data_IF_641436249437
#
_entry.id   IF_641436249437
#
_cell.length_a   1.000
_cell.length_b   1.000
_cell.length_c   1.000
_cell.angle_alpha   90.00
_cell.angle_beta   90.00
_cell.angle_gamma   90.00
#
_symmetry.space_group_name_H-M   'P 1'
#
loop_
_entity.id
_entity.type
_entity.pdbx_description
1 polymer ?
#
# COMPACT_ATOMS: atom_id res chain seq x y z
N UNK A 1 17.81 -16.03 -12.62
CA UNK A 1 17.17 -14.94 -13.24
C UNK A 1 17.63 -14.48 -14.59
N UNK A 2 17.08 -13.82 -15.51
CA UNK A 2 17.73 -13.12 -16.57
C UNK A 2 18.37 -12.16 -16.34
N UNK A 3 19.76 -11.61 -17.18
CA UNK A 3 20.27 -10.67 -16.51
C UNK A 3 19.57 -9.19 -16.90
N UNK A 4 18.94 -8.99 -17.55
CA UNK A 4 18.03 -7.65 -17.48
C UNK A 4 16.81 -7.37 -16.55
N UNK A 5 16.53 -8.69 -15.81
CA UNK A 5 15.74 -9.12 -15.05
C UNK A 5 16.20 -8.48 -13.65
N UNK A 6 17.32 -9.26 -13.11
CA UNK A 6 18.48 -8.69 -11.96
C UNK A 6 18.32 -7.21 -12.21
N UNK A 7 19.24 -6.27 -13.45
CA UNK A 7 19.78 -5.12 -13.37
C UNK A 7 18.35 -4.19 -12.96
N UNK A 8 17.20 -4.84 -13.60
CA UNK A 8 16.37 -3.72 -13.42
C UNK A 8 15.65 -4.36 -11.67
N UNK A 9 15.92 -5.00 -11.02
CA UNK A 9 15.58 -5.50 -9.57
C UNK A 9 16.18 -4.25 -9.28
N UNK A 10 17.83 -4.53 -9.16
CA UNK A 10 18.81 -3.83 -8.56
C UNK A 10 17.94 -2.38 -8.63
N UNK A 11 17.89 -1.74 -9.52
CA UNK A 11 17.66 -0.26 -9.86
C UNK A 11 15.96 0.03 -8.57
N UNK A 12 15.19 -0.53 -9.11
CA UNK A 12 14.24 -0.64 -8.80
C UNK A 12 14.21 -0.77 -6.90
N UNK A 13 14.96 -1.74 -6.33
CA UNK A 13 15.10 -1.50 -5.14
C UNK A 13 16.47 -0.54 -4.38
N UNK A 14 17.01 -0.43 -5.10
CA UNK A 14 17.86 1.27 -4.54
C UNK A 14 16.75 2.56 -4.56
N UNK A 15 15.91 2.57 -5.45
CA UNK A 15 14.64 3.50 -5.36
C UNK A 15 14.18 3.14 -4.22
N UNK A 16 13.57 2.41 -4.18
CA UNK A 16 12.99 1.67 -2.67
C UNK A 16 13.17 2.03 -1.91
N UNK A 17 14.93 1.66 -1.64
CA UNK A 17 15.65 1.68 -0.27
C UNK A 17 15.99 3.34 -0.01
N UNK A 18 15.59 3.90 -1.21
CA UNK A 18 16.00 5.27 -1.33
C UNK A 18 14.73 6.12 -0.50
N UNK A 19 13.23 5.65 -1.22
CA UNK A 19 11.84 6.44 -0.62
C UNK A 19 11.93 6.04 0.87
N UNK A 20 11.78 4.99 0.87
CA UNK A 20 11.62 4.37 2.34
C UNK A 20 12.67 4.98 3.57
N UNK A 21 13.92 5.08 2.98
CA UNK A 21 15.01 5.95 3.72
C UNK A 21 14.29 7.11 4.02
N UNK A 22 13.92 7.48 2.98
CA UNK A 22 13.48 9.10 3.31
C UNK A 22 12.38 9.34 4.34
N UNK A 23 11.17 8.35 3.94
CA UNK A 23 9.92 7.96 4.79
C UNK A 23 10.67 8.35 6.24
N UNK A 24 11.34 7.29 6.64
CA UNK A 24 12.04 7.03 7.78
C UNK A 24 12.51 7.97 8.59
N UNK A 25 13.26 9.47 7.88
CA UNK A 25 13.95 10.56 8.11
C UNK A 25 12.83 11.08 8.72
N UNK A 26 11.82 11.00 8.05
CA UNK A 26 10.38 12.26 8.34
C UNK A 26 10.01 12.07 9.16
N UNK A 27 9.28 10.54 9.18
CA UNK A 27 8.82 9.71 10.80
C UNK A 27 9.38 10.10 11.74
N UNK A 28 10.88 9.63 12.01
CA UNK A 28 11.96 9.69 12.41
C UNK A 28 11.97 11.62 13.50
N UNK A 29 11.62 12.05 12.82
CA UNK A 29 11.66 13.75 12.93
C UNK A 29 10.85 14.39 13.86
N UNK A 30 9.82 13.43 13.38
CA UNK A 30 8.32 14.16 13.99
C UNK A 30 7.67 13.19 14.69
N UNK A 31 8.07 12.23 15.20
CA UNK A 31 8.01 11.27 16.19
C UNK A 31 6.28 10.77 15.15
N UNK A 32 6.42 10.26 14.17
CA UNK A 32 5.25 9.53 13.40
C UNK A 32 5.64 8.01 13.50
N UNK A 33 4.45 7.02 14.03
CA UNK A 33 4.75 5.88 13.86
C UNK A 33 4.69 5.24 11.97
N UNK A 34 5.13 4.48 11.92
CA UNK A 34 4.84 3.54 10.41
C UNK A 34 5.67 2.13 10.35
N UNK A 35 5.25 1.06 9.76
CA UNK A 35 5.25 -0.04 9.68
C UNK A 35 5.87 -0.79 8.50
N UNK A 36 6.46 -1.43 8.02
CA UNK A 36 6.84 -1.89 6.74
C UNK A 36 5.62 -2.89 7.13
N UNK A 37 5.30 -2.80 5.69
CA UNK A 37 3.81 -4.05 5.16
C UNK A 37 3.91 -4.99 4.04
N UNK A 38 3.28 -6.05 3.53
CA UNK A 38 2.95 -6.78 2.72
C UNK A 38 4.41 -7.55 2.59
N UNK A 39 4.82 -7.39 1.08
CA UNK A 39 6.47 -8.40 0.73
C UNK A 39 7.36 -7.58 1.37
N UNK A 40 7.36 -6.43 1.70
CA UNK A 40 8.81 -5.39 2.06
C UNK A 40 8.70 -6.05 3.36
N UNK A 41 7.99 -6.10 4.33
CA UNK A 41 7.68 -6.60 5.92
C UNK A 41 8.22 -8.03 5.77
N UNK A 42 7.78 -8.84 4.74
CA UNK A 42 8.25 -10.26 4.66
C UNK A 42 9.59 -10.66 4.38
N UNK A 43 10.19 -9.29 3.90
CA UNK A 43 11.18 -9.35 3.22
C UNK A 43 12.20 -9.24 4.31
N UNK A 44 12.03 -7.98 4.69
CA UNK A 44 12.69 -7.64 6.18
C UNK A 44 12.82 -8.23 7.27
N UNK A 45 11.73 -9.52 7.34
CA UNK A 45 12.26 -10.56 8.65
C UNK A 45 12.89 -12.00 7.97
N UNK A 46 12.91 -12.04 6.75
CA UNK A 46 13.39 -13.27 5.95
C UNK A 46 14.44 -13.16 5.53
N UNK A 47 14.90 -12.12 4.83
CA UNK A 47 16.11 -12.09 4.16
C UNK A 47 16.62 -10.78 4.18
N UNK A 48 16.24 -9.87 5.78
CA UNK A 48 17.18 -8.90 5.82
C UNK A 48 17.67 -8.17 4.63
N UNK A 49 16.46 -7.97 4.01
CA UNK A 49 16.65 -7.36 2.47
C UNK A 49 15.31 -7.64 2.26
N UNK A 50 15.06 -6.41 1.05
CA UNK A 50 13.64 -6.61 0.44
C UNK A 50 13.77 -8.01 -0.59
N UNK A 51 12.65 -8.46 -0.61
CA UNK A 51 12.64 -10.03 -1.19
C UNK A 51 13.11 -9.64 -3.10
N UNK A 52 13.93 -10.72 -2.99
CA UNK A 52 14.90 -10.80 -4.71
C UNK A 52 14.27 -10.69 -5.61
N UNK A 53 13.06 -11.00 -5.99
CA UNK A 53 12.08 -11.01 -7.10
C UNK A 53 10.94 -10.14 -6.88
N UNK A 54 10.93 -9.38 -5.49
CA UNK A 54 9.54 -8.44 -5.73
C UNK A 54 9.98 -6.98 -6.16
N UNK A 55 9.32 -6.40 -6.78
CA UNK A 55 9.22 -5.02 -7.73
C UNK A 55 8.34 -4.00 -6.92
N UNK A 56 7.89 -3.95 -5.81
CA UNK A 56 7.52 -3.23 -4.92
C UNK A 56 7.79 -2.45 -3.51
N UNK A 57 7.26 -1.89 -2.44
CA UNK A 57 7.70 -1.34 -1.48
C UNK A 57 6.48 -0.93 -0.81
N UNK A 58 5.35 -1.43 0.26
CA UNK A 58 4.90 -1.04 0.92
C UNK A 58 5.32 -0.74 2.55
N UNK A 59 4.17 0.44 3.07
CA UNK A 59 4.70 0.62 4.73
C UNK A 59 3.17 1.06 4.57
N UNK A 60 2.63 0.73 6.21
CA UNK A 60 1.21 0.86 6.51
C UNK A 60 1.29 2.22 7.90
N UNK A 61 0.38 2.76 8.18
CA UNK A 61 0.08 3.95 8.71
C UNK A 61 -1.29 3.37 9.67
N UNK A 62 -1.43 3.79 10.94
CA UNK A 62 -2.59 4.08 11.75
C UNK A 62 -2.90 5.39 10.83
N UNK A 63 -4.11 5.58 10.94
CA UNK A 63 -5.18 6.85 10.83
C UNK A 63 -4.52 8.47 11.17
N UNK A 64 -4.35 8.28 12.32
CA UNK A 64 -3.64 9.45 12.69
C UNK A 64 -1.98 9.75 12.69
N UNK A 65 -1.43 8.69 12.70
CA UNK A 65 0.03 8.36 11.97
C UNK A 65 -0.13 9.31 10.36
N UNK A 66 -0.24 8.85 9.58
CA UNK A 66 -1.09 9.01 8.49
C UNK A 66 -1.49 10.49 7.87
N UNK A 67 -2.21 11.12 8.23
CA UNK A 67 -3.06 12.40 9.11
C UNK A 67 -1.56 13.29 8.72
N UNK A 68 -0.92 13.20 10.22
CA UNK A 68 0.21 13.53 10.48
C UNK A 68 1.51 13.67 9.73
N UNK A 69 1.77 12.57 8.90
CA UNK A 69 2.49 12.42 7.64
C UNK A 69 2.11 13.49 6.86
N UNK A 70 1.18 13.18 5.91
CA UNK A 70 0.83 13.95 5.00
C UNK A 70 1.16 15.58 4.99
N UNK A 71 0.44 16.34 6.29
CA UNK A 71 0.88 17.25 7.28
C UNK A 71 2.29 17.49 6.87
N UNK A 72 3.61 17.04 6.80
CA UNK A 72 4.63 17.61 6.86
C UNK A 72 5.41 16.33 5.66
N UNK A 73 4.98 15.81 5.25
CA UNK A 73 5.96 15.16 4.37
C UNK A 73 6.06 15.99 2.78
N UNK A 74 5.16 16.86 1.82
CA UNK A 74 5.64 17.79 0.81
C UNK A 74 5.95 18.31 1.80
N UNK A 75 6.19 19.30 2.76
CA UNK A 75 7.30 20.26 2.77
C UNK A 75 8.47 19.76 3.26
N UNK A 76 9.20 19.10 4.02
CA UNK A 76 10.33 18.52 4.00
C UNK A 76 10.78 17.67 3.43
N UNK A 77 10.39 16.66 2.35
CA UNK A 77 10.74 15.24 1.44
C UNK A 77 11.46 15.99 0.57
N UNK A 78 12.50 15.34 0.51
CA UNK A 78 13.60 15.41 -1.09
C UNK A 78 12.54 15.92 -2.58
N UNK A 79 12.98 16.79 -3.40
CA UNK A 79 11.59 16.77 -4.35
C UNK A 79 11.99 16.24 -5.84
N UNK A 80 12.90 14.79 -5.37
CA UNK A 80 12.33 13.97 -6.05
C UNK A 80 11.68 12.87 -5.94
N UNK A 81 11.18 12.94 -4.73
CA UNK A 81 10.11 12.02 -3.84
C UNK A 81 8.78 12.24 -3.88
N UNK A 82 7.54 12.75 -5.17
CA UNK A 82 6.16 12.84 -4.80
C UNK A 82 4.90 12.45 -4.01
N UNK A 83 4.78 12.91 -3.45
CA UNK A 83 2.84 12.26 -3.11
C UNK A 83 2.03 12.57 -4.12
N UNK A 84 1.69 10.80 -4.43
CA UNK A 84 0.74 10.93 -5.18
C UNK A 84 -0.67 10.25 -4.76
N UNK A 85 -1.91 11.26 -4.70
CA UNK A 85 -2.89 11.15 -4.26
C UNK A 85 -4.28 11.89 -4.95
N UNK A 86 -5.59 11.06 -4.77
CA UNK A 86 -6.73 12.08 -5.58
C UNK A 86 -6.85 13.00 -5.38
N UNK A 87 -6.67 13.88 -3.99
CA UNK A 87 -7.06 14.99 -3.99
C UNK A 87 -6.53 16.30 -4.43
N UNK A 88 -5.36 15.59 -4.88
CA UNK A 88 -4.42 16.56 -5.68
C UNK A 88 -4.32 16.16 -7.00
N UNK A 89 -4.19 15.09 -7.48
CA UNK A 89 -4.05 14.92 -9.02
C UNK A 89 -5.77 14.39 -9.72
N UNK A 90 -6.03 14.98 -10.03
CA UNK A 90 -7.66 14.88 -11.27
C UNK A 90 -7.87 13.31 -11.49
N UNK A 91 -6.62 12.98 -11.90
CA UNK A 91 -6.50 11.90 -12.93
C UNK A 91 -5.98 10.70 -12.07
N UNK A 92 -5.14 11.15 -10.71
CA UNK A 92 -5.67 10.04 -9.65
C UNK A 92 -6.41 8.96 -9.57
N UNK A 93 -6.79 7.65 -9.72
CA UNK A 93 -7.95 7.19 -9.61
C UNK A 93 -7.89 5.91 -8.72
N UNK A 94 -6.89 6.22 -7.49
CA UNK A 94 -6.37 5.29 -6.15
C UNK A 94 -7.09 5.50 -5.03
N UNK A 95 -7.92 4.38 -3.99
CA UNK A 95 -7.49 4.64 -2.99
C UNK A 95 -6.13 4.71 -2.04
N UNK A 96 -5.14 4.68 -2.64
CA UNK A 96 -3.93 4.05 -1.76
C UNK A 96 -3.11 5.66 -2.31
N UNK A 97 -2.51 6.03 -1.62
CA UNK A 97 -1.44 7.25 -1.89
C UNK A 97 -0.27 6.56 -1.79
N UNK A 98 0.77 6.47 -2.63
CA UNK A 98 2.02 6.41 -3.38
C UNK A 98 2.86 7.60 -3.16
N UNK A 99 3.94 6.97 -2.99
CA UNK A 99 5.45 8.46 -3.11
C UNK A 99 5.91 7.68 -4.34
N UNK A 100 6.25 8.49 -5.58
CA UNK A 100 6.79 7.88 -6.71
C UNK A 100 7.98 8.63 -6.68
N UNK A 101 9.24 8.19 -7.21
CA UNK A 101 10.37 8.86 -7.74
C UNK A 101 11.02 9.13 -8.69
N UNK A 102 10.85 10.54 -8.82
CA UNK A 102 10.79 11.22 -10.61
C UNK A 102 12.02 10.83 -10.71
N UNK A 103 13.14 10.22 -10.03
CA UNK A 103 14.68 10.16 -10.47
C UNK A 103 14.71 9.38 -11.57
N UNK A 104 13.59 7.97 -11.87
CA UNK A 104 13.47 6.98 -12.41
C UNK A 104 12.34 7.48 -13.25
N UNK A 105 12.27 6.45 -14.70
CA UNK A 105 11.06 6.24 -15.55
C UNK A 105 11.14 5.09 -16.23
N UNK A 106 10.00 4.37 -15.96
CA UNK A 106 10.00 3.10 -16.50
C UNK A 106 10.17 3.36 -18.31
N UNK A 107 10.57 2.90 -19.11
CA UNK A 107 9.93 2.83 -20.56
C UNK A 107 9.10 2.35 -21.19
N UNK A 108 8.84 1.15 -20.36
CA UNK A 108 6.85 0.81 -21.09
C UNK A 108 6.15 0.75 -19.59
N UNK A 109 5.30 1.18 -19.73
CA UNK A 109 4.21 0.82 -18.99
C UNK A 109 3.06 -0.44 -19.35
N UNK A 110 3.13 -1.42 -18.29
CA UNK A 110 2.44 -2.99 -18.98
C UNK A 110 1.09 -2.64 -18.99
N UNK A 111 0.66 -1.47 -18.82
CA UNK A 111 -0.88 -0.98 -18.39
C UNK A 111 -1.36 -0.27 -19.59
N UNK A 112 -0.68 0.72 -20.56
CA UNK A 112 -0.99 1.34 -21.54
C UNK A 112 -1.73 3.08 -20.51
N UNK A 113 -0.91 3.19 -19.12
CA UNK A 113 -1.12 3.87 -18.29
C UNK A 113 -0.72 4.89 -18.29
N UNK A 114 0.85 5.41 -19.03
CA UNK A 114 0.67 6.30 -19.29
C UNK A 114 0.22 7.49 -19.04
N UNK A 115 -1.20 7.69 -20.52
CA UNK A 115 -1.86 8.85 -20.49
C UNK A 115 -2.82 8.99 -19.08
N UNK A 116 -3.05 8.08 -19.20
CA UNK A 116 -4.19 7.82 -18.36
C UNK A 116 -4.04 8.73 -16.86
N UNK A 117 -2.67 8.24 -16.06
CA UNK A 117 -2.08 8.80 -15.00
C UNK A 117 -1.32 10.25 -14.88
N UNK A 118 -1.49 10.58 -16.61
CA UNK A 118 -0.38 11.92 -16.87
C UNK A 118 0.95 11.19 -16.07
N UNK A 119 1.65 10.07 -17.16
CA UNK A 119 2.67 9.73 -16.82
C UNK A 119 3.22 8.78 -15.02
N UNK A 120 1.92 9.77 -14.06
CA UNK A 120 2.74 9.42 -13.07
C UNK A 120 2.79 7.73 -12.27
N UNK A 121 2.43 7.25 -13.05
CA UNK A 121 2.89 5.34 -13.10
C UNK A 121 4.49 5.03 -13.60
N UNK A 122 4.71 5.79 -14.91
CA UNK A 122 5.78 6.07 -14.89
C UNK A 122 7.44 5.81 -14.15
N UNK A 123 6.61 5.58 -12.93
CA UNK A 123 8.03 5.83 -11.93
C UNK A 123 7.89 4.52 -11.03
N UNK A 124 9.21 4.32 -10.29
CA UNK A 124 8.59 3.48 -9.00
C UNK A 124 7.64 4.19 -7.64
N UNK A 125 7.34 3.20 -7.37
CA UNK A 125 6.19 4.34 -5.96
C UNK A 125 6.75 2.92 -4.79
N UNK A 126 6.55 3.85 -4.01
CA UNK A 126 6.20 3.39 -2.53
C UNK A 126 4.55 3.50 -2.27
N UNK A 127 3.72 2.40 -1.79
CA UNK A 127 3.04 2.40 -1.52
C UNK A 127 2.57 2.52 0.00
N UNK A 128 1.13 3.66 0.47
CA UNK A 128 1.12 4.11 1.37
C UNK A 128 -0.73 3.40 2.35
N UNK A 129 -0.47 2.07 2.89
CA UNK A 129 -1.67 1.76 3.27
C UNK A 129 -2.03 2.34 4.74
N UNK A 130 -3.31 2.15 4.87
CA UNK A 130 -4.18 3.12 6.24
C UNK A 130 -4.68 2.32 6.63
N UNK A 131 -5.09 1.69 8.27
CA UNK A 131 -5.43 1.23 9.18
C UNK A 131 -6.30 1.83 9.32
N UNK A 132 -7.92 1.67 9.78
CA UNK A 132 -8.49 2.44 10.82
C UNK A 132 -9.46 1.05 11.50
N UNK A 133 -9.84 1.52 12.63
CA UNK A 133 -10.87 0.42 12.95
C UNK A 133 -12.29 0.61 12.62
N UNK A 134 -12.42 -1.56 12.72
CA UNK A 134 -13.66 -1.88 11.91
C UNK A 134 -14.61 -1.38 12.47
N UNK A 135 -15.95 -1.12 11.80
CA UNK A 135 -17.07 -1.07 12.89
C UNK A 135 -17.68 -2.19 13.39
N UNK A 136 -18.09 -1.87 13.74
CA UNK A 136 -19.58 -3.21 14.85
C UNK A 136 -20.13 -4.13 14.17
N UNK A 137 -20.58 -3.44 12.88
CA UNK A 137 -21.49 -4.28 11.18
C UNK A 137 -20.12 -4.40 10.58
N UNK A 138 -18.77 -4.42 10.40
CA UNK A 138 -17.71 -5.17 9.55
C UNK A 138 -18.24 -5.60 8.12
N UNK A 139 -19.29 -6.24 8.14
CA UNK A 139 -19.12 -7.07 6.95
C UNK A 139 -20.41 -6.23 5.94
N UNK A 140 -21.22 -5.33 6.87
CA UNK A 140 -21.91 -3.97 5.68
C UNK A 140 -20.43 -2.94 5.22
N UNK A 141 -19.82 -2.56 6.41
CA UNK A 141 -18.86 -2.10 5.59
C UNK A 141 -18.63 -2.04 4.61
N UNK A 142 -17.89 -3.57 4.83
CA UNK A 142 -17.03 -3.86 3.78
C UNK A 142 -18.02 -4.60 2.31
N UNK A 143 -18.91 -4.73 2.29
CA UNK A 143 -19.90 -4.98 1.14
C UNK A 143 -20.10 -3.28 0.62
N UNK A 144 -20.05 -2.23 1.60
CA UNK A 144 -20.36 -1.02 1.15
C UNK A 144 -18.93 -0.61 0.29
N UNK A 145 -18.13 -0.38 0.39
CA UNK A 145 -16.35 -0.39 0.00
C UNK A 145 -16.54 -0.87 -0.58
N UNK A 146 -16.77 -2.63 -1.25
CA UNK A 146 -16.30 -2.97 -2.31
C UNK A 146 -17.10 -2.56 -3.76
N UNK A 147 -18.46 -2.65 -2.96
CA UNK A 147 -19.62 -1.28 -4.08
C UNK A 147 -18.82 -0.03 -4.83
N UNK A 148 -18.37 1.00 -3.72
CA UNK A 148 -17.60 2.09 -4.06
C UNK A 148 -16.23 1.72 -4.87
N UNK A 149 -15.30 0.43 -4.48
CA UNK A 149 -14.72 0.26 -5.22
C UNK A 149 -14.78 -0.15 -6.88
N UNK A 150 -15.79 -1.11 -6.56
CA UNK A 150 -16.39 -1.42 -8.07
C UNK A 150 -17.09 -0.28 -8.67
N UNK A 151 -17.47 0.70 -8.03
CA UNK A 151 -17.75 1.71 -9.15
C UNK A 151 -16.59 3.02 -9.42
N UNK A 152 -15.22 2.68 -8.90
CA UNK A 152 -14.22 3.59 -8.58
C UNK A 152 -13.51 3.19 -9.88
N UNK A 153 -13.61 1.75 -10.62
CA UNK A 153 -12.90 0.67 -11.33
C UNK A 153 -13.52 2.00 -12.69
N UNK A 154 -14.54 2.36 -12.80
CA UNK A 154 -15.07 2.69 -13.92
C UNK A 154 -14.05 3.86 -14.32
N UNK A 155 -13.49 4.69 -13.73
CA UNK A 155 -12.42 5.66 -13.86
C UNK A 155 -11.52 4.96 -14.68
N UNK A 156 -11.10 4.02 -13.94
CA UNK A 156 -9.56 3.22 -14.61
C UNK A 156 -9.89 2.96 -16.50
N UNK A 157 -8.64 3.52 -17.49
CA UNK A 157 -8.76 3.47 -18.68
C UNK A 157 -9.28 2.19 -19.16
N UNK A 158 -9.02 0.91 -18.11
CA UNK A 158 -9.15 -0.30 -18.68
C UNK A 158 -9.59 -1.13 -17.77
N UNK A 159 -10.37 -1.50 -17.82
CA UNK A 159 -11.19 -2.76 -17.15
C UNK A 159 -11.59 -4.03 -17.39
N UNK A 160 -10.56 -5.12 -16.80
CA UNK A 160 -10.08 -6.43 -17.21
C UNK A 160 -11.87 -7.05 -17.06
N UNK A 161 -12.69 -7.29 -18.03
CA UNK A 161 -13.81 -8.35 -17.42
C UNK A 161 -13.42 -9.65 -17.74
N UNK A 162 -12.21 -9.85 -18.04
CA UNK A 162 -12.65 -11.33 -18.53
C UNK A 162 -12.20 -12.03 -17.23
N UNK A 163 -11.69 -11.58 -15.83
CA UNK A 163 -11.63 -11.89 -14.71
C UNK A 163 -13.31 -12.10 -14.12
N UNK A 164 -13.92 -11.67 -14.75
CA UNK A 164 -15.65 -12.42 -14.13
C UNK A 164 -16.43 -12.86 -15.05
N UNK A 165 -16.67 -13.83 -14.13
CA UNK A 165 -17.79 -15.07 -15.03
C UNK A 165 -19.04 -15.31 -14.57
N UNK A 166 -19.71 -15.38 -15.74
CA UNK A 166 -21.70 -15.09 -15.68
C UNK A 166 -21.85 -13.60 -15.25
N UNK A 167 -23.75 -14.06 -14.58
CA UNK A 167 -23.73 -12.59 -13.42
C UNK A 167 -22.94 -11.65 -13.14
N UNK A 168 -21.98 -11.91 -12.57
CA UNK A 168 -20.52 -10.97 -12.13
C UNK A 168 -19.64 -10.21 -13.17
N UNK A 169 -20.15 -10.91 -14.32
CA UNK A 169 -19.15 -9.36 -15.25
C UNK A 169 -20.27 -8.21 -15.87
N UNK A 170 -21.57 -9.34 -15.97
CA UNK A 170 -22.29 -7.81 -16.39
C UNK A 170 -22.80 -7.36 -15.18
N UNK A 171 -22.59 -7.60 -13.89
CA UNK A 171 -23.01 -6.73 -12.79
C UNK A 171 -21.97 -5.88 -12.57
N UNK A 172 -20.07 -6.11 -12.62
CA UNK A 172 -19.27 -5.83 -12.49
C UNK A 172 -19.06 -4.49 -14.59
N UNK A 173 -19.49 -4.42 -15.21
CA UNK A 173 -19.97 -3.57 -16.19
C UNK A 173 -20.85 -2.58 -15.77
N UNK A 174 -22.15 -3.04 -15.31
CA UNK A 174 -23.17 -1.77 -14.89
C UNK A 174 -22.67 -0.71 -13.90
N UNK A 175 -21.57 -1.78 -12.96
CA UNK A 175 -21.10 -0.80 -11.87
C UNK A 175 -20.18 0.28 -12.37
N UNK A 176 -19.00 -0.39 -13.25
CA UNK A 176 -17.85 0.72 -13.84
C UNK A 176 -18.28 1.91 -14.44
N UNK A 177 -19.35 1.32 -15.75
CA UNK A 177 -20.46 2.30 -16.20
C UNK A 177 -21.14 3.38 -15.52
N UNK A 178 -21.67 2.70 -14.28
CA UNK A 178 -22.54 3.97 -13.24
C UNK A 178 -21.46 4.38 -12.95
N UNK A 179 -20.61 4.37 -12.68
CA UNK A 179 -18.94 4.98 -11.63
C UNK A 179 -18.68 5.90 -12.64
N UNK A 180 -18.71 6.04 -13.65
CA UNK A 180 -17.87 7.21 -14.68
C UNK A 180 -19.00 8.16 -14.59
N UNK A 181 -20.44 8.11 -13.97
CA UNK A 181 -21.56 9.21 -14.21
C UNK A 181 -20.92 9.87 -12.77
N UNK A 182 -20.05 9.58 -11.87
CA UNK A 182 -20.56 10.14 -10.40
C UNK A 182 -18.61 10.30 -10.21
N UNK A 183 -18.42 11.65 -9.93
CA UNK A 183 -16.90 12.11 -9.93
C UNK A 183 -16.31 11.47 -9.11
N UNK A 184 -14.84 11.02 -9.35
CA UNK A 184 -14.14 9.91 -8.43
C UNK A 184 -13.84 10.56 -6.97
N UNK A 185 -13.52 11.56 -7.29
CA UNK A 185 -13.82 12.65 -5.40
C UNK A 185 -14.85 12.00 -4.74
N UNK A 186 -15.92 12.23 -5.31
CA UNK A 186 -17.39 11.77 -4.41
C UNK A 186 -17.35 10.51 -3.83
N UNK A 187 -16.92 9.61 -4.72
CA UNK A 187 -16.75 7.83 -4.60
C UNK A 187 -15.88 7.46 -3.66
N UNK A 188 -14.15 8.43 -3.34
CA UNK A 188 -13.64 8.51 -2.79
C UNK A 188 -13.69 8.77 -1.28
N UNK A 189 -14.03 9.69 -1.02
CA UNK A 189 -14.88 10.88 0.24
C UNK A 189 -15.86 9.58 0.90
N UNK A 190 -16.69 9.19 0.09
CA UNK A 190 -17.28 8.06 1.03
C UNK A 190 -16.62 6.49 0.93
N UNK A 191 -15.52 6.64 0.41
CA UNK A 191 -14.73 5.10 0.76
C UNK A 191 -14.31 5.20 1.89
N UNK A 192 -13.72 6.56 2.18
CA UNK A 192 -12.85 7.07 3.51
C UNK A 192 -13.53 7.00 4.61
N UNK A 193 -14.96 7.63 4.32
CA UNK A 193 -15.84 8.32 5.17
C UNK A 193 -16.69 6.43 5.97
N UNK A 194 -16.57 5.35 5.14
CA UNK A 194 -16.85 4.27 5.30
C UNK A 194 -15.71 3.51 5.94
N UNK A 195 -14.64 3.71 5.53
CA UNK A 195 -13.23 2.78 6.23
C UNK A 195 -13.46 3.37 7.81
N UNK A 196 -13.45 5.20 8.34
CA UNK A 196 -13.17 5.35 9.66
C UNK A 196 -14.96 5.32 10.24
N UNK A 197 -15.82 4.43 9.66
CA UNK A 197 -16.72 4.35 10.45
C UNK A 197 -16.56 3.55 11.77
N UNK A 198 -15.88 2.72 12.13
CA UNK A 198 -15.51 2.07 13.69
C UNK A 198 -14.58 2.84 14.22
N UNK A 199 -14.11 4.31 13.67
CA UNK A 199 -13.11 5.12 14.36
C UNK A 199 -11.47 5.42 13.91
N UNK A 200 -11.57 6.41 14.22
CA UNK A 200 -9.70 6.47 13.57
C UNK A 200 -8.58 5.65 14.26
N UNK A 201 -7.81 4.67 13.68
CA UNK A 201 -7.21 4.23 14.47
C UNK A 201 -6.07 4.86 14.90
N UNK A 202 -5.06 4.67 16.14
CA UNK A 202 -4.38 5.67 17.12
C UNK A 202 -3.35 4.53 17.85
N UNK A 203 -2.32 5.74 17.94
CA UNK A 203 -1.50 4.64 19.08
C UNK A 203 -1.77 4.62 20.32
N UNK A 204 -1.56 3.61 21.44
CA UNK A 204 -1.86 3.60 22.25
C UNK A 204 -1.13 5.03 23.33
N UNK A 205 -1.76 6.10 24.08
CA UNK A 205 -0.59 6.87 24.97
C UNK A 205 0.66 6.02 25.70
N UNK A 206 1.72 5.58 25.61
CA UNK A 206 2.63 5.37 26.28
C UNK A 206 2.91 3.51 25.87
N UNK A 207 4.06 2.91 26.29
CA UNK A 207 3.98 1.64 25.77
C UNK A 207 3.26 0.74 27.10
N UNK A 208 2.43 1.40 27.95
CA UNK A 208 1.87 0.58 28.80
C UNK A 208 0.80 -0.43 28.14
N UNK A 209 0.72 -1.46 27.99
CA UNK A 209 -0.40 -2.63 27.73
C UNK A 209 -1.17 -1.96 28.90
N UNK A 210 -2.36 -1.23 28.05
CA UNK A 210 -3.48 -0.83 28.23
C UNK A 210 -4.52 -1.84 28.77
N UNK A 211 -5.69 -1.74 29.12
CA UNK A 211 -6.92 -2.43 29.37
C UNK A 211 -7.67 -2.25 28.05
N UNK A 212 -7.07 -2.64 26.79
CA UNK A 212 -7.43 -2.28 25.79
C UNK A 212 -8.17 -3.36 25.54
N UNK A 213 -9.59 -3.18 25.23
CA UNK A 213 -10.14 -4.44 24.18
C UNK A 213 -9.76 -5.42 23.51
N UNK A 214 -9.57 -6.57 23.70
CA UNK A 214 -8.26 -6.99 23.12
C UNK A 214 -8.60 -7.82 21.36
N UNK A 215 -9.75 -7.35 20.87
CA UNK A 215 -9.85 -7.66 19.70
C UNK A 215 -10.58 -6.53 18.97
N UNK A 216 -9.49 -5.34 18.79
CA UNK A 216 -9.58 -4.32 18.05
C UNK A 216 -9.61 -4.60 16.49
N UNK A 217 -10.28 -5.17 15.70
CA UNK A 217 -9.53 -5.16 14.11
C UNK A 217 -10.05 -3.86 13.41
N UNK A 218 -8.97 -4.10 12.21
CA UNK A 218 -8.67 -3.38 11.34
C UNK A 218 -8.83 -3.38 10.16
N UNK A 219 -9.19 -1.83 9.49
CA UNK A 219 -9.56 -2.35 7.92
C UNK A 219 -8.85 -1.44 7.30
N UNK A 220 -8.51 -1.91 6.02
CA UNK A 220 -7.31 -1.14 5.40
C UNK A 220 -8.17 -0.25 4.24
N UNK A 221 -7.08 1.03 3.87
CA UNK A 221 -7.63 1.61 2.60
C UNK A 221 -7.35 0.80 1.23
N UNK A 222 -7.19 -0.22 0.99
CA UNK A 222 -6.50 -0.96 0.36
C UNK A 222 -8.07 -2.05 -0.52
N UNK A 223 -7.76 -2.47 -1.48
CA UNK A 223 -9.04 -2.99 -2.17
C UNK A 223 -9.58 -4.23 -1.06
N UNK A 224 -10.72 -4.44 -0.75
CA UNK A 224 -11.30 -5.15 0.27
C UNK A 224 -11.54 -6.58 -0.21
N UNK A 225 -10.34 -7.46 -0.23
CA UNK A 225 -9.91 -8.14 -0.36
C UNK A 225 -10.22 -9.03 0.58
N UNK A 226 -11.30 -10.59 -0.05
CA UNK A 226 -11.53 -11.78 1.24
C UNK A 226 -10.52 -12.57 1.57
N UNK A 227 -9.15 -12.86 0.82
CA UNK A 227 -8.10 -13.11 1.90
C UNK A 227 -7.81 -12.79 2.71
N UNK A 228 -8.13 -11.29 3.09
CA UNK A 228 -7.69 -10.61 3.81
C UNK A 228 -9.02 -10.38 5.30
N UNK A 229 -9.75 -11.04 4.54
CA UNK A 229 -11.13 -11.04 5.52
C UNK A 229 -10.79 -11.77 6.59
N UNK A 230 -10.99 -11.82 8.00
CA UNK A 230 -10.38 -12.24 9.25
C UNK A 230 -9.45 -12.56 9.59
N UNK A 231 -8.35 -11.85 8.87
CA UNK A 231 -7.25 -11.14 9.66
C UNK A 231 -7.06 -10.70 10.29
N UNK A 232 -7.71 -11.00 11.79
CA UNK A 232 -7.86 -10.39 12.49
C UNK A 232 -6.13 -9.91 13.39
N UNK A 233 -5.91 -9.01 12.88
CA UNK A 233 -4.89 -7.87 13.55
C UNK A 233 -4.85 -7.90 14.80
N UNK A 234 -4.50 -8.01 16.03
CA UNK A 234 -4.25 -7.73 17.19
C UNK A 234 -4.22 -6.36 17.41
N UNK A 235 -4.76 -5.61 18.07
CA UNK A 235 -4.47 -3.93 18.20
C UNK A 235 -3.48 -3.86 19.00
N UNK A 236 -2.57 -5.08 19.47
CA UNK A 236 -1.43 -5.00 19.99
C UNK A 236 -0.40 -5.15 19.07
N UNK A 237 -0.09 -5.15 17.89
CA UNK A 237 0.86 -5.23 16.88
C UNK A 237 1.11 -4.11 16.87
N UNK A 238 0.48 -3.17 16.67
CA UNK A 238 0.29 -1.60 16.11
C UNK A 238 0.21 -0.66 16.86
N UNK A 239 -0.73 -0.88 18.44
CA UNK A 239 -0.76 0.19 18.92
C UNK A 239 0.47 0.45 20.22
N UNK A 240 1.17 -0.09 20.61
CA UNK A 240 2.26 -0.35 21.59
C UNK A 240 3.34 -0.15 20.98
N UNK A 241 4.05 -0.09 19.80
CA UNK A 241 5.13 0.79 19.07
C UNK A 241 5.53 -0.76 18.70
N UNK A 242 6.78 -0.40 17.55
CA UNK A 242 7.28 -1.68 16.44
C UNK A 242 8.34 -2.53 17.64
N UNK A 243 8.25 -3.52 17.20
CA UNK A 243 9.44 -4.11 16.71
C UNK A 243 10.55 -3.96 15.62
N UNK A 244 11.46 -3.80 15.37
CA UNK A 244 12.30 -3.59 14.17
C UNK A 244 13.18 -4.92 13.08
N UNK A 245 13.29 -4.83 11.85
CA UNK A 245 13.79 -5.48 11.12
C UNK A 245 14.48 -4.93 10.29
N UNK A 246 15.59 -5.77 9.57
CA UNK A 246 16.48 -4.78 8.86
C UNK A 246 16.17 -5.36 7.21
N UNK A 247 16.60 -3.97 6.59
CA UNK A 247 16.99 -3.37 4.85
C UNK A 247 17.87 -3.03 4.86
N UNK A 248 18.83 -3.67 3.81
CA UNK A 248 19.87 -3.21 3.85
C UNK A 248 21.06 -2.35 4.80
N UNK A 249 21.17 -3.21 5.94
CA UNK A 249 22.24 -2.72 7.08
C UNK A 249 21.23 -1.79 7.60
N UNK A 250 19.79 -1.33 7.51
CA UNK A 250 19.40 -0.13 8.31
C UNK A 250 18.24 -0.72 9.02
N UNK A 251 17.48 -0.44 10.56
CA UNK A 251 16.85 -0.96 11.01
C UNK A 251 15.54 0.15 10.94
N UNK A 252 14.59 -0.88 10.37
CA UNK A 252 13.08 -0.23 9.88
C UNK A 252 11.59 -1.03 11.07
N UNK A 253 10.75 -0.44 11.32
CA UNK A 253 9.84 -0.76 12.25
C UNK A 253 8.78 -1.64 11.75
N UNK A 254 8.46 -2.76 12.75
CA UNK A 254 7.52 -3.69 11.86
C UNK A 254 6.66 -3.66 13.07
N UNK A 255 5.22 -4.16 12.77
CA UNK A 255 4.40 -4.82 13.45
C UNK A 255 4.91 -5.96 14.63
N UNK A 256 4.61 -5.41 15.91
CA UNK A 256 4.61 -6.36 17.27
C UNK A 256 4.03 -7.53 17.17
N UNK A 257 5.30 -8.91 17.89
CA UNK A 257 4.87 -9.96 16.96
C UNK A 257 4.70 -10.41 15.72
N UNK A 258 5.32 -10.17 14.92
CA UNK A 258 5.75 -10.16 13.61
C UNK A 258 5.48 -11.64 13.00
N UNK A 259 6.08 -12.58 13.54
CA UNK A 259 5.90 -13.83 13.41
C UNK A 259 4.60 -14.69 13.28
N UNK A 260 3.35 -14.10 14.24
CA UNK A 260 2.36 -14.34 14.65
C UNK A 260 1.47 -13.99 13.11
N UNK A 261 1.47 -12.50 13.05
CA UNK A 261 1.18 -11.67 11.64
C UNK A 261 1.62 -12.55 10.60
N UNK A 262 2.96 -12.99 10.26
CA UNK A 262 2.83 -13.63 9.22
C UNK A 262 2.75 -14.83 8.94
N UNK A 263 3.05 -15.74 9.77
CA UNK A 263 2.28 -16.75 9.88
C UNK A 263 0.67 -16.44 9.16
N UNK A 264 -0.10 -16.24 10.24
CA UNK A 264 -1.46 -15.55 9.92
C UNK A 264 -1.51 -15.33 8.05
N UNK A 265 -0.98 -14.10 7.89
CA UNK A 265 -0.77 -13.86 6.35
C UNK A 265 -0.44 -15.16 5.59
N UNK A 266 0.67 -15.58 5.09
CA UNK A 266 1.85 -15.86 5.05
C UNK A 266 1.92 -17.76 4.87
N UNK A 267 1.26 -17.97 6.23
CA UNK A 267 1.56 -19.50 6.65
C UNK A 267 2.86 -19.86 7.16
N UNK A 268 3.51 -20.63 6.42
CA UNK A 268 4.89 -20.91 6.43
C UNK A 268 6.00 -19.96 5.61
N UNK A 269 5.81 -18.54 6.22
CA UNK A 269 6.56 -17.79 5.42
C UNK A 269 8.28 -17.73 5.73
N UNK A 270 8.78 -18.87 6.06
CA UNK A 270 10.17 -18.48 6.09
C UNK A 270 10.68 -19.66 4.94
N UNK A 271 9.87 -20.72 4.06
CA UNK A 271 9.69 -21.63 3.36
C UNK A 271 10.10 -20.62 1.89
N UNK A 272 10.77 -20.81 1.15
CA UNK A 272 10.85 -20.40 -0.25
C UNK A 272 9.41 -20.72 -1.41
N UNK A 273 8.75 -19.74 -2.30
CA UNK A 273 7.89 -20.47 -3.26
C UNK A 273 9.18 -20.95 -3.80
N UNK A 274 8.41 -22.06 -5.02
CA UNK A 274 8.72 -22.51 -5.88
C UNK A 274 9.61 -21.73 -6.91
N UNK A 275 10.86 -22.20 -7.98
CA UNK A 275 11.66 -21.21 -8.34
C UNK A 275 10.91 -20.60 -9.47
N UNK A 276 9.73 -21.12 -10.31
CA UNK A 276 9.02 -20.71 -11.32
C UNK A 276 7.74 -19.45 -10.62
N UNK A 277 8.01 -19.22 -9.39
CA UNK A 277 7.06 -18.31 -8.97
C UNK A 277 7.85 -17.24 -8.25
N UNK A 278 9.15 -17.64 -8.14
CA UNK A 278 9.95 -16.49 -8.20
C UNK A 278 10.70 -15.64 -9.46
N UNK A 279 9.40 -14.51 -9.73
CA UNK A 279 9.05 -13.49 -10.71
C UNK A 279 8.75 -12.38 -10.30
N UNK A 280 9.19 -11.20 -11.00
CA UNK A 280 8.88 -10.06 -10.43
C UNK A 280 7.52 -9.81 -11.13
N UNK A 281 6.24 -9.12 -10.50
CA UNK A 281 5.47 -8.49 -11.00
C UNK A 281 4.97 -8.35 -12.63
N UNK A 282 6.02 -6.98 -12.30
CA UNK A 282 6.28 -6.14 -13.32
C UNK A 282 7.74 -6.40 -13.80
N UNK A 283 8.17 -6.14 -15.49
CA UNK A 283 9.51 -6.42 -15.52
C UNK A 283 9.36 -4.86 -16.74
N UNK A 284 9.99 -4.16 -16.45
CA UNK A 284 10.46 -2.95 -17.27
C UNK A 284 12.01 -2.37 -17.52
N UNK A 285 12.35 -1.23 -18.41
CA UNK A 285 13.54 -0.69 -18.74
C UNK A 285 13.62 0.47 -17.56
N UNK A 286 14.20 0.94 -17.12
CA UNK A 286 14.34 2.16 -16.17
C UNK A 286 15.30 2.85 -16.46
N UNK A 287 15.02 4.23 -17.23
CA UNK A 287 15.94 5.13 -17.50
C UNK A 287 16.09 5.86 -16.22
N UNK A 288 17.14 6.46 -15.83
CA UNK A 288 17.86 7.95 -14.86
C UNK A 288 16.70 8.94 -15.76
N UNK A 289 16.44 9.90 -14.97
CA UNK A 289 15.74 11.37 -15.77
C UNK A 289 17.06 12.42 -15.55
N UNK A 290 17.46 12.92 -16.55
CA UNK A 290 19.06 14.11 -16.47
C UNK A 290 18.19 14.96 -15.99
N UNK A 291 17.42 15.87 -16.10
CA UNK A 291 16.85 17.07 -15.68
C UNK A 291 15.95 17.35 -14.69
N UNK A 292 16.28 16.77 -13.73
CA UNK A 292 15.92 16.66 -12.29
C UNK A 292 16.74 17.78 -11.37
#
# INVERSE_FOLDING_TARGET
MDKEVQQYLDRVHESDFAMLSEVDRICKKHNIQYYLHGGTFLGAVRHQDFIPWDDDVDILFLREDYERFLDVYEKEADKRFKLLRFERYPQFFDFITKIADYELTYEETSFGAEDFYDHRYSHPTLDLFVFDKEADNHKWQLIRMKLLYALAMGHRPYVDYSKFKGVMKIVSFLLTTVGKCIPFKVIAYKYIKLQTLGGLAKRAPGNEKGSGDETTLFISNEQPDPRYWGLDFDADHLIYGPDTAMIRGKEFPIPKNHDKWLKKTYKDYMSLPPEDKRVPMHVNVIKKNEDL
#
